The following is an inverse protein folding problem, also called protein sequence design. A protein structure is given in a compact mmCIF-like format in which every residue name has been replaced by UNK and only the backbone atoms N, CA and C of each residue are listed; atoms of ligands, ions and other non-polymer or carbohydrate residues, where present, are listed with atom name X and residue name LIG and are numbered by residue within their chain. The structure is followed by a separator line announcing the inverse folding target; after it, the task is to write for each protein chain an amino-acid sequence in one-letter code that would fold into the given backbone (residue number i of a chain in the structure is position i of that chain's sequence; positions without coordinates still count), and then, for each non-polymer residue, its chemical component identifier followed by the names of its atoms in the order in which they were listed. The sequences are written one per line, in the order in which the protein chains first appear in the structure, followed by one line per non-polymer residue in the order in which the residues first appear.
data_IF_987259777741
#
_entry.id   IF_987259777741
#
_cell.length_a   1.000
_cell.length_b   1.000
_cell.length_c   1.000
_cell.angle_alpha   90.00
_cell.angle_beta   90.00
_cell.angle_gamma   90.00
#
_symmetry.space_group_name_H-M   'P 1'
#
loop_
_entity.id
_entity.type
_entity.pdbx_description
1 polymer ?
#
# COMPACT_ATOMS: atom_id res chain seq x y z
N UNK A 1 22.60 -8.82 -10.90
CA UNK A 1 21.02 -8.94 -10.08
C UNK A 1 21.19 -9.04 -9.00
N UNK A 2 20.60 -8.34 -7.73
CA UNK A 2 20.37 -8.09 -6.58
C UNK A 2 19.79 -9.61 -5.87
N UNK A 3 19.89 -10.50 -5.19
CA UNK A 3 19.18 -11.78 -4.75
C UNK A 3 18.08 -11.23 -4.10
N UNK A 4 17.39 -10.62 -3.52
CA UNK A 4 16.71 -9.91 -2.41
C UNK A 4 15.66 -9.34 -3.49
N UNK A 5 15.74 -9.77 -4.50
CA UNK A 5 14.43 -8.95 -5.63
C UNK A 5 13.98 -10.42 -5.73
N UNK A 6 14.63 -11.68 -6.27
CA UNK A 6 14.37 -12.69 -6.63
C UNK A 6 13.70 -13.93 -5.64
N UNK A 7 13.70 -13.44 -4.12
CA UNK A 7 13.13 -14.27 -2.91
C UNK A 7 11.94 -13.52 -2.58
N UNK A 8 11.41 -12.03 -2.96
CA UNK A 8 10.76 -11.42 -2.56
C UNK A 8 9.27 -11.94 -3.34
N UNK A 9 9.86 -12.28 -4.85
CA UNK A 9 8.37 -12.77 -6.19
C UNK A 9 8.66 -14.06 -5.66
N UNK A 10 9.53 -15.14 -5.29
CA UNK A 10 9.08 -16.54 -5.11
C UNK A 10 8.14 -16.24 -3.64
N UNK A 11 8.53 -15.82 -2.90
CA UNK A 11 7.36 -15.61 -1.91
C UNK A 11 6.39 -15.45 -1.75
N UNK A 12 5.95 -14.46 -2.68
CA UNK A 12 4.26 -13.93 -3.03
C UNK A 12 4.05 -15.10 -4.11
N UNK A 13 5.02 -16.11 -4.72
CA UNK A 13 4.23 -17.10 -6.03
C UNK A 13 3.96 -18.08 -5.16
N UNK A 14 4.84 -17.87 -3.83
CA UNK A 14 4.19 -19.60 -2.73
C UNK A 14 3.06 -19.41 -1.99
N UNK A 15 2.73 -17.82 -1.67
CA UNK A 15 1.71 -17.77 -1.17
C UNK A 15 0.32 -17.34 -1.65
N UNK A 16 0.59 -17.95 -3.15
CA UNK A 16 -0.74 -17.64 -3.79
C UNK A 16 -1.30 -16.52 -4.21
N UNK A 17 -0.25 -15.44 -3.96
CA UNK A 17 -1.43 -13.93 -4.03
C UNK A 17 -0.89 -13.10 -5.60
N UNK A 18 0.63 -13.33 -5.85
CA UNK A 18 0.49 -13.34 -7.27
C UNK A 18 -0.43 -14.06 -8.18
N UNK A 19 -0.29 -14.92 -8.37
CA UNK A 19 -1.64 -16.07 -9.22
C UNK A 19 -2.78 -15.27 -9.57
N UNK A 20 -3.46 -14.67 -8.12
CA UNK A 20 -4.47 -13.78 -8.06
C UNK A 20 -4.63 -12.35 -8.75
N UNK A 21 -3.56 -11.98 -8.46
CA UNK A 21 -3.19 -10.72 -9.36
C UNK A 21 -2.99 -10.81 -10.62
N UNK A 22 -2.12 -11.77 -11.07
CA UNK A 22 -2.91 -12.61 -12.04
C UNK A 22 -4.00 -12.47 -13.03
N UNK A 23 -4.77 -13.59 -12.61
CA UNK A 23 -5.97 -14.03 -12.64
C UNK A 23 -6.91 -12.55 -12.56
N UNK A 24 -6.40 -11.82 -11.74
CA UNK A 24 -7.27 -10.58 -12.05
C UNK A 24 -6.61 -9.67 -13.01
N UNK A 25 -5.77 -9.24 -13.39
CA UNK A 25 -4.71 -8.42 -14.94
C UNK A 25 -5.46 -9.50 -15.72
N UNK A 26 -5.72 -10.94 -16.10
CA UNK A 26 -6.29 -11.56 -17.60
C UNK A 26 -7.64 -11.75 -17.41
N UNK A 27 -8.77 -11.35 -16.50
CA UNK A 27 -9.56 -10.86 -16.10
C UNK A 27 -10.22 -9.35 -16.53
N UNK A 28 -9.26 -8.46 -16.75
CA UNK A 28 -9.24 -7.06 -16.36
C UNK A 28 -8.87 -6.90 -17.92
N UNK A 29 -8.53 -8.01 -18.86
CA UNK A 29 -7.47 -7.94 -20.38
C UNK A 29 -6.28 -6.82 -20.60
N UNK A 30 -5.71 -6.74 -19.07
CA UNK A 30 -4.06 -6.17 -18.82
C UNK A 30 -3.09 -6.39 -20.03
N UNK A 31 -2.11 -5.41 -20.09
CA UNK A 31 -1.00 -5.62 -20.42
C UNK A 31 -0.28 -6.06 -19.55
N UNK A 32 0.62 -7.04 -19.59
CA UNK A 32 1.00 -7.09 -18.59
C UNK A 32 3.37 -7.14 -18.57
N UNK A 33 3.91 -5.97 -18.07
CA UNK A 33 4.97 -5.23 -18.39
C UNK A 33 5.78 -6.04 -17.30
N UNK A 34 7.30 -6.16 -17.25
CA UNK A 34 7.77 -6.49 -16.35
C UNK A 34 8.77 -4.69 -15.79
N UNK A 35 8.47 -4.55 -14.19
CA UNK A 35 9.37 -3.46 -13.94
C UNK A 35 10.62 -4.07 -13.08
N UNK A 36 11.52 -2.78 -12.65
CA UNK A 36 13.01 -3.85 -11.92
C UNK A 36 12.66 -4.29 -10.19
N UNK A 37 12.76 -5.18 -10.01
CA UNK A 37 12.48 -5.86 -8.94
C UNK A 37 11.87 -6.68 -8.79
N UNK A 38 11.50 -7.31 -9.91
CA UNK A 38 10.37 -8.49 -9.88
C UNK A 38 8.89 -8.59 -9.87
N UNK A 39 8.71 -7.17 -10.39
CA UNK A 39 7.43 -6.73 -10.01
C UNK A 39 6.51 -6.64 -11.36
N UNK A 40 5.29 -7.39 -11.62
CA UNK A 40 4.66 -7.28 -12.63
C UNK A 40 3.99 -6.34 -12.76
N UNK A 41 3.66 -5.13 -13.67
CA UNK A 41 3.03 -4.39 -13.87
C UNK A 41 1.84 -4.60 -14.83
N UNK A 42 0.51 -4.66 -14.49
CA UNK A 42 -0.70 -5.24 -15.52
C UNK A 42 -1.49 -3.55 -15.75
N UNK A 43 -1.21 -3.13 -17.30
CA UNK A 43 -1.52 -2.04 -17.53
C UNK A 43 -2.37 -2.13 -18.23
N UNK A 44 -3.74 -0.94 -18.78
CA UNK A 44 -4.54 -0.92 -19.61
C UNK A 44 -5.63 -2.01 -19.27
N UNK A 45 -6.04 -1.89 -17.95
CA UNK A 45 -6.89 -2.53 -17.11
C UNK A 45 -8.22 -2.15 -17.24
N UNK A 46 -9.19 -2.58 -18.12
CA UNK A 46 -10.73 -1.92 -18.42
C UNK A 46 -11.32 -2.18 -17.64
N UNK A 47 -11.49 -2.42 -15.86
CA UNK A 47 -12.29 -2.58 -15.26
C UNK A 47 -12.49 -0.91 -14.41
N UNK A 48 -13.92 -0.62 -14.06
CA UNK A 48 -13.98 0.51 -13.91
C UNK A 48 -13.90 0.73 -12.58
N UNK A 49 -13.68 -0.27 -11.79
CA UNK A 49 -13.82 -0.49 -10.39
C UNK A 49 -11.96 -0.05 -9.72
N UNK A 50 -11.05 0.01 -10.86
CA UNK A 50 -9.99 -0.05 -10.64
C UNK A 50 -9.77 1.75 -10.83
N UNK A 51 -10.14 2.89 -9.67
CA UNK A 51 -10.01 3.94 -9.62
C UNK A 51 -8.44 4.69 -9.66
N UNK A 52 -7.92 3.51 -9.11
CA UNK A 52 -6.11 4.15 -8.35
C UNK A 52 -5.25 2.93 -9.22
N UNK A 53 -4.08 3.11 -8.88
CA UNK A 53 -3.19 2.33 -9.11
C UNK A 53 -2.92 1.77 -7.71
N UNK A 54 -2.98 -0.16 -7.55
CA UNK A 54 -2.90 -0.44 -6.12
C UNK A 54 -1.72 -2.33 -6.74
N UNK A 55 -1.50 -3.14 -5.99
CA UNK A 55 -0.75 -4.26 -5.46
C UNK A 55 -1.68 -4.76 -4.94
N UNK A 56 -1.03 -6.29 -5.49
CA UNK A 56 -1.85 -7.73 -5.06
C UNK A 56 -0.35 -8.49 -5.48
N UNK A 57 -0.15 -9.32 -4.78
CA UNK A 57 1.12 -9.30 -4.62
C UNK A 57 2.32 -9.41 -5.12
N UNK A 58 2.41 -9.68 -6.27
CA UNK A 58 3.66 -9.18 -7.04
C UNK A 58 3.14 -8.43 -8.62
N UNK A 59 1.65 -8.37 -8.25
CA UNK A 59 1.27 -7.53 -9.89
C UNK A 59 0.52 -6.35 -9.19
N UNK A 60 1.11 -5.17 -9.92
CA UNK A 60 0.65 -3.68 -9.86
C UNK A 60 -0.57 -3.56 -10.81
N UNK A 61 -1.69 -3.62 -10.39
CA UNK A 61 -3.01 -3.15 -11.32
C UNK A 61 -2.75 -1.17 -11.48
N UNK A 62 -3.17 -1.13 -13.20
CA UNK A 62 -3.36 0.49 -13.28
C UNK A 62 -4.09 0.38 -14.30
N UNK A 63 -5.07 1.37 -14.37
CA UNK A 63 -5.86 1.74 -15.91
C UNK A 63 -5.03 2.55 -16.66
N UNK A 64 -3.82 3.13 -16.24
CA UNK A 64 -2.84 3.57 -17.49
C UNK A 64 -2.16 2.76 -17.84
N UNK A 65 -1.55 2.74 -19.40
CA UNK A 65 -0.40 2.40 -20.12
C UNK A 65 0.63 1.75 -18.98
N UNK A 66 1.19 0.62 -19.07
CA UNK A 66 2.27 0.03 -18.12
C UNK A 66 3.67 0.76 -18.14
N UNK A 67 3.62 1.47 -19.51
CA UNK A 67 4.64 2.24 -19.93
C UNK A 67 4.72 4.11 -18.61
N UNK A 68 3.17 4.44 -18.69
CA UNK A 68 2.85 5.67 -17.76
C UNK A 68 4.19 5.33 -16.31
N UNK A 69 3.57 3.99 -15.71
CA UNK A 69 3.86 4.17 -14.47
C UNK A 69 5.52 3.24 -14.73
N UNK A 70 6.23 2.91 -15.65
CA UNK A 70 7.43 3.12 -15.80
C UNK A 70 7.91 4.35 -16.20
N UNK A 71 7.85 5.32 -16.21
CA UNK A 71 8.31 6.71 -16.58
C UNK A 71 8.76 7.33 -15.11
N UNK A 72 10.19 8.04 -15.40
CA UNK A 72 10.70 8.30 -14.45
C UNK A 72 9.60 9.59 -13.23
N UNK A 73 9.37 9.97 -13.78
CA UNK A 73 7.97 11.29 -13.39
C UNK A 73 7.28 10.50 -12.55
N UNK A 74 7.25 8.87 -12.93
CA UNK A 74 6.55 8.50 -11.89
C UNK A 74 6.94 6.91 -11.22
N UNK A 75 8.30 7.44 -10.55
CA UNK A 75 9.66 6.54 -10.00
C UNK A 75 9.14 7.02 -8.57
N UNK A 76 8.68 7.75 -7.52
CA UNK A 76 8.02 7.95 -6.56
C UNK A 76 6.72 6.59 -6.28
N UNK A 77 5.72 7.12 -7.16
CA UNK A 77 4.78 5.97 -7.32
C UNK A 77 5.36 4.80 -7.16
N UNK A 78 6.06 3.98 -8.33
CA UNK A 78 6.53 3.03 -8.31
C UNK A 78 7.16 2.20 -6.98
N UNK A 79 7.75 2.90 -6.76
CA UNK A 79 8.62 2.54 -5.38
C UNK A 79 7.68 2.64 -4.55
N UNK A 80 6.59 3.34 -4.29
CA UNK A 80 5.54 2.76 -3.54
C UNK A 80 4.77 1.43 -3.47
N UNK A 81 4.65 0.99 -4.49
CA UNK A 81 4.03 0.20 -5.18
C UNK A 81 4.60 -0.91 -4.54
N UNK A 82 6.29 -1.04 -4.80
CA UNK A 82 7.08 -1.96 -4.89
C UNK A 82 7.02 -2.09 -3.58
N UNK A 83 7.13 -1.62 -2.09
CA UNK A 83 6.47 -1.48 -0.94
C UNK A 83 5.61 -2.46 -0.47
N UNK A 84 4.54 -2.27 -1.04
CA UNK A 84 3.17 -2.82 -0.69
C UNK A 84 3.52 -4.25 -1.48
N UNK A 85 4.50 -4.07 -2.60
CA UNK A 85 5.05 -5.90 -3.14
C UNK A 85 5.55 -6.73 -1.93
N UNK A 86 6.91 -5.61 -1.20
CA UNK A 86 7.40 -5.98 0.11
C UNK A 86 6.63 -6.49 0.79
N UNK A 87 5.67 -6.08 1.36
CA UNK A 87 4.74 -6.05 2.45
C UNK A 87 3.79 -7.15 2.56
N UNK A 88 3.28 -7.75 0.90
CA UNK A 88 2.84 -9.00 0.31
C UNK A 88 3.61 -10.34 0.66
N UNK A 89 5.02 -9.95 0.21
CA UNK A 89 5.86 -11.35 0.16
C UNK A 89 6.32 -11.24 1.90
N UNK A 90 5.87 -10.56 2.49
CA UNK A 90 6.21 -11.14 4.42
C UNK A 90 4.77 -11.62 4.98
N UNK A 91 3.37 -10.77 4.41
CA UNK A 91 2.21 -11.31 5.01
C UNK A 91 1.79 -11.85 4.40
N UNK A 92 1.92 -12.25 3.02
CA UNK A 92 0.93 -12.87 2.11
C UNK A 92 -0.38 -12.97 2.13
N UNK A 93 -1.20 -13.83 1.89
CA UNK A 93 -2.83 -13.49 2.01
C UNK A 93 -3.35 -12.66 3.59
N UNK A 94 -2.72 -12.88 4.53
CA UNK A 94 -3.03 -12.06 5.77
C UNK A 94 -2.92 -10.23 5.32
N UNK A 95 -1.94 -10.05 4.45
CA UNK A 95 -1.95 -8.61 4.03
C UNK A 95 -3.55 -7.57 3.90
N UNK A 96 -4.28 -8.44 2.76
CA UNK A 96 -5.20 -7.83 2.31
C UNK A 96 -6.58 -7.33 3.63
N UNK A 97 -6.55 -8.43 4.57
CA UNK A 97 -7.54 -8.42 5.86
C UNK A 97 -6.54 -7.03 6.48
N UNK A 98 -5.55 -7.46 6.94
CA UNK A 98 -4.85 -6.44 7.52
C UNK A 98 -5.27 -4.99 7.00
N UNK A 99 -4.72 -4.79 5.72
CA UNK A 99 -4.74 -3.82 5.26
C UNK A 99 -5.92 -2.97 5.20
N UNK A 100 -7.45 -3.77 5.34
CA UNK A 100 -8.55 -2.81 5.31
C UNK A 100 -8.92 -2.73 6.70
N UNK A 101 -8.71 -3.26 7.86
CA UNK A 101 -8.44 -3.42 9.31
C UNK A 101 -7.97 -1.43 9.57
N UNK A 102 -6.97 -1.44 8.79
CA UNK A 102 -6.10 0.39 8.70
C UNK A 102 -6.24 0.98 8.04
N UNK A 103 -7.26 0.60 6.97
CA UNK A 103 -7.93 1.51 6.36
C UNK A 103 -9.24 1.86 7.02
N UNK A 104 -9.89 0.95 7.70
CA UNK A 104 -11.04 1.51 8.93
C UNK A 104 -10.71 2.42 9.62
N UNK A 105 -9.40 1.63 10.50
CA UNK A 105 -8.96 2.68 11.48
C UNK A 105 -8.57 3.96 11.02
N UNK A 106 -7.65 4.56 10.16
CA UNK A 106 -7.59 5.58 9.40
C UNK A 106 -8.66 6.74 8.93
N UNK A 107 -10.04 5.85 8.21
CA UNK A 107 -10.69 6.70 8.28
C UNK A 107 -11.47 7.00 9.64
N UNK A 108 -12.04 6.21 10.44
CA UNK A 108 -12.27 6.62 11.69
C UNK A 108 -11.91 7.58 12.32
N UNK A 109 -10.39 7.45 12.06
CA UNK A 109 -9.92 8.87 12.74
C UNK A 109 -9.65 9.99 12.28
N UNK A 110 -9.87 10.14 10.95
CA UNK A 110 -9.08 11.21 10.13
C UNK A 110 -10.08 11.73 9.01
N UNK A 111 -11.33 10.38 8.62
CA UNK A 111 -12.25 10.61 7.29
C UNK A 111 -11.17 10.40 5.83
N UNK A 112 -10.12 9.58 6.27
CA UNK A 112 -8.75 9.36 4.69
C UNK A 112 -8.32 7.92 5.01
N UNK A 113 -8.63 6.90 4.48
CA UNK A 113 -8.14 5.58 4.24
C UNK A 113 -6.72 5.05 4.65
N UNK A 114 -6.12 6.39 4.18
CA UNK A 114 -4.36 6.52 3.60
C UNK A 114 -3.66 6.82 5.34
N UNK A 115 -4.37 8.57 5.71
CA UNK A 115 -3.53 8.77 6.69
C UNK A 115 -2.76 8.51 7.62
N UNK A 116 -3.35 7.64 8.58
CA UNK A 116 -3.10 6.95 9.62
C UNK A 116 -3.26 4.99 9.37
N UNK A 117 -3.01 4.88 8.29
CA UNK A 117 -3.14 4.09 7.53
C UNK A 117 -1.41 3.24 7.81
N UNK A 118 -0.98 2.23 8.88
CA UNK A 118 0.46 1.86 8.84
C UNK A 118 1.32 1.61 7.52
N UNK A 119 0.50 0.91 6.78
CA UNK A 119 0.95 0.20 5.77
C UNK A 119 0.98 1.02 4.72
N UNK A 120 0.23 2.30 4.45
CA UNK A 120 0.46 3.59 3.63
C UNK A 120 1.49 4.19 3.79
N UNK A 121 1.43 4.70 5.29
CA UNK A 121 2.50 5.10 5.72
C UNK A 121 4.00 4.79 5.64
N UNK A 122 4.00 3.21 5.95
CA UNK A 122 5.32 2.58 5.67
C UNK A 122 5.77 2.81 4.25
N UNK A 123 4.82 2.48 3.27
CA UNK A 123 4.93 2.93 1.30
C UNK A 123 5.01 4.00 1.36
N UNK A 124 5.25 5.28 2.44
CA UNK A 124 5.33 6.51 2.14
C UNK A 124 4.08 7.33 1.21
N UNK A 125 3.41 7.71 2.03
CA UNK A 125 1.66 8.81 1.90
C UNK A 125 2.35 9.35 0.72
N UNK A 126 3.21 10.06 0.69
CA UNK A 126 2.86 11.45 -0.37
C UNK A 126 3.71 10.80 -2.20
N UNK A 127 4.80 9.92 -1.95
CA UNK A 127 4.91 9.30 -2.97
C UNK A 127 3.40 8.15 -3.60
N UNK A 128 2.56 7.57 -2.72
CA UNK A 128 1.47 6.96 -2.88
C UNK A 128 -0.12 8.18 -3.32
N UNK A 129 0.61 9.54 -3.22
CA UNK A 129 0.03 10.85 -3.31
C UNK A 129 -1.35 11.00 -2.51
N UNK A 130 -1.15 10.11 -1.49
CA UNK A 130 -1.92 10.54 -0.34
C UNK A 130 -2.03 11.88 0.64
N UNK A 131 -2.48 12.43 0.94
CA UNK A 131 -2.17 13.87 1.80
C UNK A 131 -2.36 13.46 3.32
N UNK A 132 -1.69 14.09 4.32
CA UNK A 132 -2.01 13.56 5.85
C UNK A 132 -3.23 14.38 6.27
N UNK A 133 -3.93 13.50 6.76
CA UNK A 133 -5.22 14.79 6.94
C UNK A 133 -5.41 14.61 8.68
N UNK A 134 -5.88 15.83 9.04
CA UNK A 134 -5.99 16.08 10.68
C UNK A 134 -7.11 14.84 11.42
N UNK A 135 -6.82 14.59 12.57
CA UNK A 135 -7.40 13.91 13.41
C UNK A 135 -9.06 14.30 13.40
N UNK A 136 -9.80 13.60 13.93
CA UNK A 136 -11.33 13.93 13.92
C UNK A 136 -11.17 14.72 15.46
N UNK A 137 -12.04 15.45 15.52
CA UNK A 137 -11.87 16.37 16.90
C UNK A 137 -12.12 15.59 18.36
N UNK A 138 -12.73 14.58 18.58
CA UNK A 138 -12.27 13.43 19.86
C UNK A 138 -11.80 12.36 19.79
N UNK A 139 -11.25 12.38 18.82
CA UNK A 139 -9.83 11.42 18.51
C UNK A 139 -8.51 12.18 19.28
N UNK A 140 -8.36 13.87 18.67
CA UNK A 140 -7.49 14.57 19.67
C UNK A 140 -7.24 14.72 20.58
N UNK A 141 -8.79 14.78 21.05
CA UNK A 141 -9.21 15.19 22.47
C UNK A 141 -8.27 14.03 23.53
N UNK A 142 -9.02 12.63 22.85
CA UNK A 142 -8.37 11.38 23.55
C UNK A 142 -6.94 10.90 23.99
N UNK A 143 -6.31 11.24 22.38
CA UNK A 143 -4.57 11.19 22.53
C UNK A 143 -3.93 12.10 23.88
N UNK A 144 -4.46 13.75 23.47
CA UNK A 144 -4.38 14.28 24.54
C UNK A 144 -4.54 13.60 25.83
N UNK A 145 -5.75 13.51 26.00
CA UNK A 145 -6.13 13.17 27.83
C UNK A 145 -4.88 11.85 28.22
N UNK A 146 -4.72 11.00 27.34
CA UNK A 146 -4.13 9.52 27.63
C UNK A 146 -2.85 10.11 27.72
N UNK A 147 -1.58 11.13 27.17
CA UNK A 147 -0.54 11.95 27.36
C UNK A 147 -0.44 12.89 28.41
N UNK A 148 -1.50 13.39 28.81
CA UNK A 148 -2.13 14.38 29.93
C UNK A 148 -1.56 12.83 31.66
N UNK A 149 -2.07 12.22 31.18
CA UNK A 149 -2.19 10.53 31.77
C UNK A 149 -0.90 9.88 32.24
N UNK A 150 0.07 9.91 31.35
CA UNK A 150 1.15 9.35 31.44
C UNK A 150 2.00 10.25 31.89
N UNK A 151 2.12 11.31 32.25
CA UNK A 151 2.86 12.64 32.77
C UNK A 151 2.87 12.59 34.20
N UNK A 152 3.15 11.32 35.04
CA UNK A 152 3.06 11.59 36.31
C UNK A 152 3.22 12.86 37.02
N UNK A 153 2.59 13.39 37.59
CA UNK A 153 2.84 14.32 38.62
C UNK A 153 4.61 14.62 38.50
N UNK A 154 5.62 15.12 38.22
CA UNK A 154 6.78 15.67 38.46
C UNK A 154 6.92 16.30 39.37
N UNK A 155 7.22 16.16 40.35
CA UNK A 155 7.49 16.80 41.46
C UNK A 155 7.26 17.94 42.12
N UNK A 156 6.46 18.38 43.00
CA UNK A 156 6.31 19.46 44.34
C UNK A 156 8.12 19.01 44.46
N UNK A 157 8.81 20.34 44.66
CA UNK A 157 9.43 20.58 45.64
C UNK A 157 9.86 22.30 45.42
#
# INVERSE_FOLDING_TARGET
MRPRHVGRTALTAINGTTLVGLMIAAAARARIRRAPGGVLIAGDCRRPALRRTFTIGSVVLTRRPAEWLLHPDQAQLLGHETRHVAQYAGLGPLFFPAYWLACGWSYLLTRSYGSRNWFERRAGLAAGRYRETPLRPWAARMIRQQRRTEKPDGTET
#
